data_IF_924267196076
#
_entry.id   IF_924267196076
#
_cell.length_a   1.000
_cell.length_b   1.000
_cell.length_c   1.000
_cell.angle_alpha   90.00
_cell.angle_beta   90.00
_cell.angle_gamma   90.00
#
_symmetry.space_group_name_H-M   'P 1'
#
loop_
_entity.id
_entity.type
_entity.pdbx_description
1 polymer ?
#
# COMPACT_ATOMS: atom_id res chain seq x y z
N UNK A 1 -11.08 -9.69 48.92
CA UNK A 1 -10.11 -8.97 49.84
C UNK A 1 -11.10 -8.16 50.72
N UNK A 2 -11.26 -8.65 51.47
CA UNK A 2 -12.15 -7.40 53.18
C UNK A 2 -11.61 -6.13 53.72
N UNK A 3 -12.29 -4.91 53.43
CA UNK A 3 -11.73 -3.63 53.54
C UNK A 3 -12.24 -4.09 54.89
N UNK A 4 -11.59 -3.28 56.26
CA UNK A 4 -11.64 -3.23 57.44
C UNK A 4 -12.61 -2.93 57.73
N UNK A 5 -13.65 -3.00 57.01
CA UNK A 5 -15.10 -2.05 57.63
C UNK A 5 -16.39 -3.38 57.27
N UNK A 6 -16.23 -3.82 57.14
CA UNK A 6 -16.94 -5.28 56.80
C UNK A 6 -17.87 -4.84 55.57
N UNK A 7 -18.19 -4.07 54.85
CA UNK A 7 -18.09 -3.65 53.98
C UNK A 7 -17.92 -4.25 52.54
N UNK A 8 -18.23 -5.01 51.71
CA UNK A 8 -17.83 -5.52 50.07
C UNK A 8 -17.62 -4.24 49.48
N UNK A 9 -16.53 -4.22 49.48
CA UNK A 9 -16.41 -3.10 48.00
C UNK A 9 -16.57 -3.20 46.54
N UNK A 10 -17.79 -3.35 46.39
CA UNK A 10 -18.05 -2.88 44.82
C UNK A 10 -16.71 -3.58 44.19
N UNK A 11 -17.23 -4.57 43.02
CA UNK A 11 -16.14 -4.72 41.90
C UNK A 11 -15.97 -3.00 41.23
N UNK A 12 -16.33 -2.16 41.31
CA UNK A 12 -16.37 -1.11 40.38
C UNK A 12 -15.47 -0.25 41.24
N UNK A 13 -15.42 0.31 42.57
CA UNK A 13 -14.88 0.98 43.23
C UNK A 13 -13.31 0.03 43.25
N UNK A 14 -13.32 -1.14 43.23
CA UNK A 14 -11.79 -1.33 42.90
C UNK A 14 -11.08 -1.04 41.56
N UNK A 15 -11.79 -1.49 40.60
CA UNK A 15 -11.58 -0.98 39.45
C UNK A 15 -11.19 0.45 39.73
N UNK A 16 -11.73 1.55 39.87
CA UNK A 16 -11.72 2.87 40.29
C UNK A 16 -10.32 2.80 40.17
N UNK A 17 -10.30 2.76 41.49
CA UNK A 17 -8.31 2.96 42.10
C UNK A 17 -7.78 2.34 41.31
N UNK A 18 -7.78 1.34 40.95
CA UNK A 18 -6.75 0.73 40.52
C UNK A 18 -6.17 1.92 38.93
N UNK A 19 -7.63 1.88 38.67
CA UNK A 19 -7.57 2.88 37.48
C UNK A 19 -6.97 4.48 37.75
N UNK A 20 -7.46 5.05 38.46
CA UNK A 20 -6.85 6.13 39.22
C UNK A 20 -5.11 6.01 39.35
N UNK A 21 -4.17 5.50 40.05
CA UNK A 21 -2.78 5.14 40.16
C UNK A 21 -2.39 4.61 38.88
N UNK A 22 -2.60 3.74 37.96
CA UNK A 22 -2.03 3.58 36.42
C UNK A 22 -2.33 5.23 35.87
N UNK A 23 -3.62 5.71 36.25
CA UNK A 23 -3.45 7.28 36.06
C UNK A 23 -2.25 8.19 36.41
N UNK A 24 -1.97 8.25 37.51
CA UNK A 24 -0.80 8.85 38.31
C UNK A 24 0.51 8.63 38.04
N UNK A 25 0.69 7.14 37.51
CA UNK A 25 2.31 6.67 37.67
C UNK A 25 2.33 7.19 35.97
N UNK A 26 1.50 7.05 34.90
CA UNK A 26 1.32 7.52 33.67
C UNK A 26 2.01 9.05 33.49
N UNK A 27 1.20 9.80 34.32
CA UNK A 27 1.77 11.14 34.32
C UNK A 27 3.07 11.12 35.10
N UNK A 28 3.82 10.52 35.74
CA UNK A 28 5.00 10.66 35.64
C UNK A 28 6.07 9.89 34.76
N UNK A 29 5.34 9.41 33.71
CA UNK A 29 6.13 9.05 32.84
C UNK A 29 6.82 10.02 32.21
N UNK A 30 8.29 10.48 31.83
CA UNK A 30 9.08 11.28 31.02
C UNK A 30 8.75 11.52 29.85
N UNK A 31 7.79 10.46 28.86
CA UNK A 31 7.26 11.38 27.74
C UNK A 31 6.17 11.92 27.94
N UNK A 32 4.81 11.52 28.87
CA UNK A 32 4.16 12.13 29.01
C UNK A 32 4.29 13.44 29.85
N UNK A 33 5.36 13.99 30.20
CA UNK A 33 5.88 15.50 31.08
C UNK A 33 6.23 16.23 29.53
N UNK A 34 6.48 15.81 28.95
CA UNK A 34 6.90 16.75 27.32
C UNK A 34 5.56 17.30 26.93
N UNK A 35 6.00 18.23 26.31
CA UNK A 35 4.36 19.14 25.65
C UNK A 35 4.14 18.61 24.31
N UNK A 36 2.97 18.41 24.17
CA UNK A 36 2.50 18.07 23.03
C UNK A 36 2.80 17.66 21.82
N UNK A 37 3.56 19.08 21.33
CA UNK A 37 4.16 19.25 20.25
C UNK A 37 5.65 18.04 19.77
N UNK A 38 6.39 18.07 21.09
CA UNK A 38 7.65 17.25 21.13
C UNK A 38 6.97 15.77 20.91
N UNK A 39 5.93 15.37 21.65
CA UNK A 39 5.09 14.16 21.55
C UNK A 39 5.35 13.74 20.45
N UNK A 40 4.37 14.25 19.96
CA UNK A 40 3.81 14.49 18.05
C UNK A 40 4.83 14.43 17.18
N UNK A 41 5.93 14.84 17.57
CA UNK A 41 7.97 14.65 16.65
C UNK A 41 8.26 13.34 16.87
N UNK A 42 8.19 13.18 18.35
CA UNK A 42 8.42 11.67 18.38
C UNK A 42 7.63 10.32 18.06
N UNK A 43 6.45 10.61 18.06
CA UNK A 43 5.65 9.88 17.31
C UNK A 43 6.05 9.57 15.58
N UNK A 44 6.15 10.96 15.35
CA UNK A 44 6.59 11.17 13.51
C UNK A 44 7.66 10.23 13.44
N UNK A 45 8.83 10.27 14.50
CA UNK A 45 10.02 9.42 14.02
C UNK A 45 9.83 8.04 14.44
N UNK A 46 9.01 7.60 15.28
CA UNK A 46 8.75 6.07 15.50
C UNK A 46 7.49 5.12 14.42
N UNK A 47 6.42 5.71 14.04
CA UNK A 47 5.51 5.48 13.62
C UNK A 47 4.71 6.08 12.25
N UNK A 48 5.39 7.27 11.94
CA UNK A 48 5.25 7.96 10.66
C UNK A 48 6.05 7.96 9.26
N UNK A 49 5.89 7.80 8.07
CA UNK A 49 6.67 8.04 7.13
C UNK A 49 6.84 6.86 6.38
N UNK A 50 5.97 5.64 6.35
CA UNK A 50 6.15 4.77 6.23
C UNK A 50 5.22 4.05 5.37
N UNK A 51 5.68 3.03 4.36
CA UNK A 51 5.11 2.54 3.74
C UNK A 51 4.42 1.41 4.43
N UNK A 52 3.10 1.28 5.04
CA UNK A 52 2.47 0.41 5.33
C UNK A 52 1.32 -0.73 4.42
N UNK A 53 2.21 -2.01 4.38
CA UNK A 53 1.41 -2.69 3.10
C UNK A 53 -0.11 -3.85 4.03
N UNK A 54 -1.31 -3.98 3.25
CA UNK A 54 -2.36 -4.06 3.91
C UNK A 54 -2.20 -5.48 3.04
N UNK A 55 -1.87 -6.63 3.77
CA UNK A 55 -2.49 -7.93 3.20
C UNK A 55 -3.54 -8.68 3.99
N UNK A 56 -3.87 -9.45 3.41
CA UNK A 56 -5.39 -10.33 4.28
C UNK A 56 -6.67 -10.50 3.35
N UNK A 57 -6.96 -11.92 3.14
CA UNK A 57 -7.85 -12.49 2.77
C UNK A 57 -8.60 -12.92 3.84
N UNK A 58 -8.39 -12.90 4.92
CA UNK A 58 -8.78 -13.51 6.04
C UNK A 58 -9.04 -12.51 7.36
N UNK A 59 -10.31 -12.79 8.39
CA UNK A 59 -10.25 -12.18 8.91
C UNK A 59 -9.13 -11.34 10.25
N UNK A 60 -7.87 -11.96 9.84
CA UNK A 60 -6.69 -11.58 10.49
C UNK A 60 -6.07 -10.85 9.39
N UNK A 61 -6.27 -9.68 9.56
CA UNK A 61 -5.39 -8.81 8.51
C UNK A 61 -4.35 -9.17 9.02
N UNK A 62 -2.96 -8.71 8.27
CA UNK A 62 -1.42 -9.05 8.73
C UNK A 62 -1.14 -7.33 8.50
N UNK A 63 -0.73 -6.56 9.19
CA UNK A 63 -0.33 -5.53 8.76
C UNK A 63 1.74 -5.61 8.58
N UNK A 64 2.16 -5.26 7.48
CA UNK A 64 3.58 -5.45 7.39
C UNK A 64 4.15 -3.87 7.35
N UNK A 65 5.40 -3.96 7.42
CA UNK A 65 5.97 -2.81 7.53
C UNK A 65 6.65 -3.04 5.94
N UNK A 66 6.82 -2.10 5.38
CA UNK A 66 7.90 -2.80 4.39
C UNK A 66 8.99 -1.84 4.84
N UNK A 67 10.46 -2.57 4.35
CA UNK A 67 11.96 -2.06 4.86
C UNK A 67 12.13 -0.68 4.15
N UNK A 68 11.17 -0.29 3.08
CA UNK A 68 11.63 0.62 1.82
C UNK A 68 10.92 2.10 2.72
N UNK A 69 11.70 2.59 3.64
CA UNK A 69 11.35 4.24 3.65
C UNK A 69 12.50 4.66 2.29
N UNK A 70 13.32 4.19 1.81
CA UNK A 70 14.04 4.15 0.42
C UNK A 70 13.12 4.23 -0.25
N UNK A 71 13.60 5.64 -1.46
CA UNK A 71 12.93 5.71 -2.83
C UNK A 71 13.00 4.31 -3.62
N UNK A 72 12.38 3.89 -4.57
CA UNK A 72 11.95 2.67 -5.25
C UNK A 72 13.36 2.16 -5.88
N UNK A 73 14.48 3.36 -6.42
CA UNK A 73 16.02 3.63 -6.75
C UNK A 73 16.61 3.40 -5.62
N UNK A 74 16.70 3.42 -4.11
CA UNK A 74 17.71 2.85 -3.48
C UNK A 74 16.73 1.20 -2.89
N UNK A 75 15.94 0.82 -2.72
CA UNK A 75 15.06 -0.12 -3.28
C UNK A 75 15.72 -1.28 -3.99
N UNK A 76 15.63 -0.64 -5.39
CA UNK A 76 16.33 -1.81 -6.55
C UNK A 76 17.77 -1.91 -6.44
N UNK A 77 18.03 -0.58 -6.36
CA UNK A 77 19.89 -0.65 -5.45
C UNK A 77 20.32 -1.72 -4.93
N UNK A 78 19.61 -1.69 -3.46
CA UNK A 78 19.99 -2.38 -2.46
C UNK A 78 19.62 -4.37 -2.97
N UNK A 79 18.88 -3.99 -3.35
CA UNK A 79 18.53 -5.42 -4.14
C UNK A 79 19.51 -6.19 -4.79
N UNK A 80 20.08 -5.29 -5.97
CA UNK A 80 21.49 -5.41 -6.53
C UNK A 80 22.23 -5.69 -5.78
N UNK A 81 22.93 -5.18 -5.14
CA UNK A 81 23.76 -5.34 -3.85
C UNK A 81 23.82 -6.56 -2.98
N UNK A 82 22.83 -6.62 -2.63
CA UNK A 82 22.58 -8.12 -1.34
C UNK A 82 23.52 -9.30 -1.89
N UNK A 83 23.00 -9.96 -3.09
CA UNK A 83 23.25 -11.36 -3.26
C UNK A 83 23.12 -11.01 -5.23
N UNK A 84 24.22 -11.12 -5.83
CA UNK A 84 24.75 -11.28 -6.99
C UNK A 84 24.48 -13.04 -6.84
N UNK A 85 25.09 -13.87 -6.34
CA UNK A 85 25.52 -15.67 -6.12
C UNK A 85 24.06 -16.30 -6.09
N UNK A 86 23.01 -15.36 -5.49
CA UNK A 86 21.49 -16.28 -6.14
C UNK A 86 20.73 -16.75 -7.30
N UNK A 87 21.55 -16.24 -8.11
CA UNK A 87 21.45 -15.89 -9.39
C UNK A 87 21.42 -17.29 -10.26
N UNK A 88 22.79 -17.91 -10.09
CA UNK A 88 23.76 -19.01 -11.00
C UNK A 88 23.38 -20.47 -10.35
N UNK A 89 22.24 -20.92 -9.46
CA UNK A 89 22.59 -22.23 -9.04
C UNK A 89 21.05 -22.39 -8.85
N UNK A 90 19.98 -22.81 -9.72
CA UNK A 90 18.64 -23.38 -9.94
C UNK A 90 19.23 -24.80 -9.16
N UNK A 91 18.91 -25.03 -7.30
CA UNK A 91 18.72 -25.86 -6.40
C UNK A 91 17.70 -27.17 -7.20
N UNK A 92 18.03 -27.96 -7.64
CA UNK A 92 17.44 -29.01 -8.42
C UNK A 92 16.98 -30.02 -7.23
N UNK A 93 17.59 -30.13 -6.16
CA UNK A 93 16.97 -30.98 -4.71
C UNK A 93 15.84 -30.54 -4.24
N UNK A 94 15.04 -29.48 -4.16
CA UNK A 94 13.71 -29.09 -3.19
C UNK A 94 12.20 -29.51 -4.22
N UNK A 95 11.71 -30.77 -4.49
CA UNK A 95 10.56 -30.62 -5.10
C UNK A 95 9.18 -29.66 -4.10
N UNK A 96 10.11 -28.45 -3.66
CA UNK A 96 9.05 -27.23 -3.69
C UNK A 96 8.63 -26.70 -5.05
N UNK A 97 7.94 -27.14 -5.66
CA UNK A 97 6.98 -26.74 -7.03
C UNK A 97 7.35 -25.42 -6.58
N UNK A 98 8.49 -24.70 -7.43
CA UNK A 98 9.23 -23.61 -7.88
C UNK A 98 7.94 -22.09 -8.09
N UNK A 99 6.56 -22.48 -7.97
CA UNK A 99 5.95 -20.88 -7.97
C UNK A 99 6.12 -20.05 -6.46
N UNK A 100 7.69 -19.94 -6.79
CA UNK A 100 7.95 -18.51 -5.86
C UNK A 100 7.37 -17.49 -6.47
N UNK A 101 6.37 -17.42 -6.56
CA UNK A 101 5.65 -16.01 -6.96
C UNK A 101 6.48 -14.68 -6.94
N UNK A 102 6.95 -14.41 -8.13
CA UNK A 102 8.58 -13.58 -8.44
C UNK A 102 7.85 -12.32 -8.00
N UNK A 103 6.40 -12.21 -7.79
CA UNK A 103 5.73 -11.24 -6.61
C UNK A 103 6.57 -10.51 -5.13
N UNK A 104 7.39 -11.83 -4.93
CA UNK A 104 7.65 -11.20 -3.64
C UNK A 104 9.29 -10.96 -3.65
N UNK A 105 9.91 -10.68 -4.69
CA UNK A 105 11.30 -10.17 -5.23
C UNK A 105 11.76 -9.06 -4.75
N UNK A 106 10.39 -7.83 -4.82
CA UNK A 106 10.05 -6.41 -4.39
C UNK A 106 10.07 -6.24 -3.06
N UNK A 107 9.59 -7.36 -2.41
CA UNK A 107 9.27 -7.21 -1.29
C UNK A 107 10.23 -8.34 0.24
N UNK A 108 10.76 -9.17 0.00
CA UNK A 108 11.27 -10.02 0.08
C UNK A 108 11.16 -10.43 1.40
N UNK A 109 12.00 -9.15 2.08
CA UNK A 109 12.28 -9.16 3.63
C UNK A 109 11.70 -8.28 4.52
N UNK A 110 10.33 -7.88 3.95
CA UNK A 110 9.92 -6.90 4.93
C UNK A 110 9.19 -7.85 6.02
N UNK A 111 9.85 -8.45 6.92
CA UNK A 111 9.41 -9.08 8.19
C UNK A 111 9.48 -8.75 9.18
N UNK A 112 9.75 -7.85 9.20
CA UNK A 112 9.55 -6.75 10.02
C UNK A 112 7.74 -6.51 9.84
N UNK A 113 7.35 -7.11 11.62
CA UNK A 113 6.02 -6.59 12.15
C UNK A 113 6.24 -5.10 12.09
N UNK A 114 5.00 -4.15 11.62
CA UNK A 114 4.48 -3.51 11.97
C UNK A 114 4.06 -2.93 13.30
N UNK A 115 4.97 -2.44 14.37
CA UNK A 115 4.52 -2.69 15.66
C UNK A 115 3.45 -1.76 16.22
N UNK A 116 2.00 -2.08 16.13
CA UNK A 116 1.43 -1.13 16.51
C UNK A 116 0.99 -0.88 17.94
N UNK A 117 1.77 -1.52 18.83
CA UNK A 117 2.08 -1.35 20.36
C UNK A 117 1.67 -0.71 21.21
N UNK A 118 2.54 0.48 20.76
CA UNK A 118 2.30 2.44 21.27
C UNK A 118 1.15 2.61 21.27
N UNK A 119 0.06 2.23 20.24
CA UNK A 119 -1.12 2.73 19.99
C UNK A 119 -2.13 2.02 21.55
N UNK A 120 -1.63 0.85 22.40
CA UNK A 120 -2.03 -0.03 23.09
C UNK A 120 -1.13 0.80 24.44
N UNK A 121 -0.51 1.77 24.49
CA UNK A 121 -0.05 1.91 26.01
C UNK A 121 -0.92 2.71 27.38
N UNK A 122 -1.52 3.72 26.52
CA UNK A 122 -2.75 4.55 27.22
C UNK A 122 -3.64 5.31 26.37
N UNK A 123 -4.92 6.00 26.51
CA UNK A 123 -5.96 6.25 25.68
C UNK A 123 -5.49 7.98 25.58
N UNK A 124 -4.73 8.21 26.08
CA UNK A 124 -3.70 9.81 25.77
C UNK A 124 -2.59 9.48 24.48
N UNK A 125 -1.91 9.15 24.77
CA UNK A 125 -1.12 7.99 23.53
C UNK A 125 -1.74 7.63 22.26
N UNK A 126 -2.15 6.52 22.41
CA UNK A 126 -3.69 6.41 21.53
C UNK A 126 -4.09 7.84 20.60
N UNK A 127 -5.07 8.65 21.24
CA UNK A 127 -5.25 9.78 20.74
C UNK A 127 -4.80 10.49 19.87
N UNK A 128 -3.11 10.80 20.48
CA UNK A 128 -2.04 11.46 19.89
C UNK A 128 -1.66 10.82 18.55
N UNK A 129 -1.12 9.41 18.51
CA UNK A 129 -0.47 8.63 17.94
C UNK A 129 -0.98 7.90 16.53
N UNK A 130 -2.84 7.59 17.12
CA UNK A 130 -3.13 7.49 15.81
C UNK A 130 -3.63 8.43 14.45
N UNK A 131 -3.31 10.31 14.86
CA UNK A 131 -3.65 10.73 13.82
C UNK A 131 -2.21 10.55 12.98
N UNK A 132 -0.72 10.79 13.78
CA UNK A 132 0.06 10.72 12.59
C UNK A 132 -0.08 9.43 12.23
N UNK A 133 -0.19 8.04 12.67
CA UNK A 133 -0.38 6.77 12.00
C UNK A 133 -1.05 6.97 10.57
N UNK A 134 -2.31 7.04 10.86
CA UNK A 134 -3.25 7.63 9.28
C UNK A 134 -2.73 8.92 8.54
N UNK A 135 -2.31 9.87 8.97
CA UNK A 135 -2.04 10.89 8.45
C UNK A 135 -0.21 11.19 7.37
N UNK A 136 0.57 10.36 8.11
CA UNK A 136 1.86 10.26 7.81
C UNK A 136 2.55 9.61 7.21
N UNK A 137 1.50 8.02 6.94
CA UNK A 137 1.87 7.31 6.21
C UNK A 137 1.18 6.87 5.08
N UNK A 138 1.82 5.94 4.50
CA UNK A 138 1.42 5.49 2.88
C UNK A 138 0.60 4.15 2.92
N UNK A 139 -0.25 4.05 2.57
CA UNK A 139 -1.16 2.68 2.84
C UNK A 139 -1.34 1.69 1.32
N UNK A 140 -0.75 0.68 1.44
CA UNK A 140 -0.38 -0.34 0.32
C UNK A 140 -0.65 -1.44 0.05
N UNK A 141 -1.94 -1.75 -1.28
CA UNK A 141 -2.86 -2.53 -1.03
C UNK A 141 -2.57 -3.19 -2.84
N UNK A 142 -2.27 -4.26 -2.74
CA UNK A 142 -1.78 -5.23 -3.51
C UNK A 142 -3.40 -6.16 -3.82
N UNK A 143 -4.54 -6.22 -2.96
CA UNK A 143 -5.39 -6.88 -3.23
C UNK A 143 -6.87 -5.86 -2.89
N UNK A 144 -7.77 -5.79 -3.96
CA UNK A 144 -8.95 -4.68 -4.04
C UNK A 144 -9.59 -4.64 -2.65
N UNK A 145 -9.46 -6.50 -2.61
CA UNK A 145 -10.71 -7.01 -1.60
C UNK A 145 -9.69 -6.37 0.11
N UNK A 146 -8.64 -5.95 -0.03
CA UNK A 146 -7.94 -5.67 1.17
C UNK A 146 -7.94 -4.49 1.65
N UNK A 147 -8.40 -3.76 0.20
CA UNK A 147 -8.62 -2.12 0.86
C UNK A 147 -9.94 -1.66 1.28
N UNK A 148 -10.97 -3.16 0.53
CA UNK A 148 -12.34 -3.07 1.34
C UNK A 148 -12.50 -2.96 2.76
N UNK A 149 -11.72 -4.23 2.99
CA UNK A 149 -11.83 -4.78 4.20
C UNK A 149 -11.49 -3.55 5.19
N UNK A 150 -10.34 -3.19 4.98
CA UNK A 150 -9.66 -1.78 5.44
C UNK A 150 -10.77 -0.75 5.79
N UNK A 151 -11.29 0.09 4.76
CA UNK A 151 -11.93 1.00 4.97
C UNK A 151 -13.48 0.50 5.33
N UNK A 152 -13.23 -0.33 5.20
CA UNK A 152 -15.21 -0.98 6.22
C UNK A 152 -14.78 -1.31 7.50
N UNK A 153 -13.60 -1.67 8.10
CA UNK A 153 -13.32 -1.60 9.26
C UNK A 153 -12.91 0.38 9.80
N UNK A 154 -12.52 0.48 9.56
CA UNK A 154 -12.40 2.06 9.84
C UNK A 154 -13.11 2.86 9.80
N UNK A 155 -14.73 2.50 8.50
CA UNK A 155 -15.97 3.27 8.94
C UNK A 155 -16.45 2.48 10.41
N UNK A 156 -16.71 1.30 11.00
CA UNK A 156 -16.95 0.88 12.09
C UNK A 156 -16.14 1.77 13.64
N UNK A 157 -15.12 2.17 12.80
CA UNK A 157 -14.48 2.44 14.25
C UNK A 157 -15.38 4.25 14.63
N UNK A 158 -15.49 4.15 15.48
CA UNK A 158 -16.05 5.81 16.21
C UNK A 158 -15.54 7.03 15.76
N UNK A 159 -14.01 6.98 15.93
CA UNK A 159 -12.77 7.76 15.45
C UNK A 159 -13.28 8.45 14.02
N UNK A 160 -13.57 7.82 13.51
CA UNK A 160 -13.31 7.56 11.76
C UNK A 160 -12.08 8.73 11.28
N UNK A 161 -10.49 7.52 10.86
CA UNK A 161 -9.73 7.91 11.01
C UNK A 161 -9.60 8.17 9.25
N UNK A 162 -10.83 7.82 8.47
CA UNK A 162 -10.84 8.01 7.30
C UNK A 162 -10.78 8.92 6.59
N UNK A 163 -10.42 10.53 7.25
CA UNK A 163 -10.34 11.75 6.94
C UNK A 163 -9.20 12.35 7.29
N UNK A 164 -7.99 11.33 7.51
CA UNK A 164 -6.88 11.50 7.99
C UNK A 164 -6.33 11.05 7.19
N UNK A 165 -6.61 9.89 5.96
CA UNK A 165 -5.37 9.01 5.29
C UNK A 165 -5.11 10.12 4.24
N UNK A 166 -3.68 10.47 4.01
CA UNK A 166 -3.81 11.55 2.64
C UNK A 166 -2.92 10.84 1.12
N UNK A 167 -2.12 9.46 1.67
CA UNK A 167 -1.65 8.92 0.50
C UNK A 167 -1.88 7.39 0.48
N UNK A 168 -2.19 7.20 -0.61
CA UNK A 168 -2.23 5.69 -1.05
C UNK A 168 -1.23 5.23 -2.13
N UNK A 169 -0.90 3.82 -1.84
CA UNK A 169 -0.40 2.84 -3.03
C UNK A 169 -1.49 1.96 -3.54
N UNK A 170 -1.86 1.45 -4.33
CA UNK A 170 -2.04 0.50 -5.35
C UNK A 170 -1.24 0.07 -6.43
N UNK A 171 -1.22 -1.41 -5.67
CA UNK A 171 0.06 -2.55 -6.31
C UNK A 171 -1.53 -3.28 -7.13
N UNK A 172 -1.62 -3.07 -8.49
CA UNK A 172 -2.44 -3.61 -9.29
C UNK A 172 -2.05 -4.66 -10.41
N UNK A 173 -2.07 -6.14 -10.30
CA UNK A 173 -1.68 -6.92 -11.12
C UNK A 173 -2.79 -7.46 -12.35
N UNK A 174 -2.59 -6.89 -13.52
CA UNK A 174 -3.41 -7.12 -14.39
C UNK A 174 -3.62 -8.04 -15.69
N UNK A 175 -3.23 -9.55 -14.64
CA UNK A 175 -3.32 -11.01 -15.26
C UNK A 175 -4.70 -11.50 -14.76
N UNK A 176 -5.73 -10.97 -13.90
CA UNK A 176 -6.46 -12.08 -13.42
C UNK A 176 -8.21 -10.88 -13.80
N UNK A 177 -8.89 -11.35 -14.42
CA UNK A 177 -10.18 -11.04 -15.18
C UNK A 177 -10.89 -10.59 -13.85
N UNK A 178 -11.13 -11.19 -13.04
CA UNK A 178 -11.63 -11.48 -11.44
C UNK A 178 -11.27 -10.18 -10.78
N UNK A 179 -9.45 -10.26 -10.60
CA UNK A 179 -9.50 -9.41 -9.78
C UNK A 179 -9.47 -7.68 -10.70
N UNK A 180 -9.59 -7.59 -11.80
CA UNK A 180 -9.88 -6.21 -12.32
C UNK A 180 -11.11 -5.74 -11.98
N UNK A 181 -12.55 -7.20 -12.10
CA UNK A 181 -13.48 -6.27 -10.96
C UNK A 181 -13.91 -5.84 -9.59
N UNK A 182 -13.22 -6.86 -9.16
CA UNK A 182 -12.75 -6.35 -7.74
C UNK A 182 -11.98 -4.94 -7.77
N UNK A 183 -11.13 -4.51 -8.45
CA UNK A 183 -10.18 -3.14 -8.63
C UNK A 183 -11.50 -1.84 -8.70
N UNK A 184 -12.05 -2.40 -9.96
CA UNK A 184 -13.19 -1.36 -10.55
C UNK A 184 -13.86 -1.50 -9.33
N UNK A 185 -14.66 -2.29 -8.66
CA UNK A 185 -15.27 -1.80 -7.61
C UNK A 185 -14.87 -1.13 -6.38
N UNK A 186 -13.68 -1.59 -6.20
CA UNK A 186 -12.70 -0.97 -4.76
C UNK A 186 -12.40 0.68 -5.27
N UNK A 187 -11.33 0.83 -6.80
CA UNK A 187 -11.48 2.15 -7.00
C UNK A 187 -12.25 3.33 -6.94
N UNK A 188 -13.51 2.63 -7.48
CA UNK A 188 -15.06 3.34 -7.74
C UNK A 188 -15.66 3.80 -6.12
N UNK A 189 -15.20 3.32 -4.97
CA UNK A 189 -15.65 3.50 -3.94
C UNK A 189 -14.26 4.03 -3.33
N UNK A 190 -13.21 4.99 -3.84
CA UNK A 190 -11.96 5.35 -2.42
C UNK A 190 -12.69 6.79 -2.65
N UNK A 191 -13.62 7.34 -3.46
CA UNK A 191 -13.62 8.90 -3.38
C UNK A 191 -14.59 8.55 -1.93
N UNK A 192 -15.33 8.06 -1.67
CA UNK A 192 -16.13 7.61 -0.71
C UNK A 192 -15.78 7.70 0.56
N UNK A 193 -14.61 6.52 0.39
CA UNK A 193 -14.28 6.18 2.03
C UNK A 193 -12.95 7.16 2.41
N UNK A 194 -12.08 7.68 1.52
CA UNK A 194 -11.05 8.00 1.62
C UNK A 194 -10.98 9.41 0.82
N UNK A 195 -11.72 10.94 0.59
CA UNK A 195 -11.88 11.46 0.02
C UNK A 195 -11.21 12.55 0.06
N UNK A 196 -9.91 12.42 1.38
CA UNK A 196 -9.16 13.15 1.59
C UNK A 196 -7.43 12.72 1.04
N UNK A 197 -7.81 11.76 0.13
CA UNK A 197 -6.09 11.29 -0.32
C UNK A 197 -5.53 12.56 -1.29
N UNK A 198 -4.33 12.71 -1.47
CA UNK A 198 -3.73 13.40 -1.71
C UNK A 198 -2.37 13.40 -2.57
N UNK A 199 -1.75 12.17 -2.47
CA UNK A 199 -0.93 11.33 -2.99
C UNK A 199 -1.36 9.99 -3.72
N UNK A 200 -0.87 9.79 -4.74
CA UNK A 200 -1.81 8.43 -5.27
C UNK A 200 -0.61 7.70 -5.71
N UNK A 201 -0.38 6.61 -5.60
CA UNK A 201 1.05 5.78 -6.16
C UNK A 201 0.14 4.87 -6.92
N UNK A 202 0.72 4.47 -8.11
CA UNK A 202 -0.31 3.50 -8.71
C UNK A 202 0.83 2.43 -9.52
N UNK A 203 0.80 1.29 -8.89
CA UNK A 203 1.74 0.43 -9.99
C UNK A 203 0.82 -0.75 -10.47
N UNK A 204 1.33 -0.82 -12.02
CA UNK A 204 0.44 -1.63 -12.40
C UNK A 204 1.46 -2.59 -13.32
N UNK A 205 1.12 -3.98 -12.17
CA UNK A 205 2.03 -5.23 -12.73
C UNK A 205 1.33 -5.87 -14.15
N UNK A 206 2.24 -6.05 -14.74
CA UNK A 206 1.70 -6.99 -16.46
C UNK A 206 2.44 -8.14 -15.98
N UNK A 207 2.14 -9.24 -15.15
CA UNK A 207 2.45 -10.73 -15.59
C UNK A 207 2.05 -11.35 -17.27
N UNK A 208 3.09 -11.16 -18.01
CA UNK A 208 3.26 -11.71 -19.47
C UNK A 208 3.55 -13.04 -19.11
N UNK A 209 3.66 -13.46 -18.33
CA UNK A 209 4.22 -15.34 -18.66
C UNK A 209 2.74 -15.54 -18.64
N UNK A 210 1.65 -15.39 -17.63
CA UNK A 210 0.30 -15.74 -17.57
C UNK A 210 -0.01 -15.80 -19.10
N UNK A 211 0.09 -14.93 -20.16
CA UNK A 211 -0.04 -13.96 -21.25
C UNK A 211 -0.25 -15.71 -22.25
N UNK A 212 1.01 -16.59 -22.25
CA UNK A 212 1.01 -17.12 -22.94
C UNK A 212 0.05 -18.45 -22.95
N UNK A 213 -0.36 -18.60 -21.98
CA UNK A 213 -1.73 -19.59 -21.72
C UNK A 213 -2.91 -19.27 -21.82
N UNK A 214 -3.00 -18.30 -21.85
CA UNK A 214 -4.46 -17.70 -21.90
C UNK A 214 -5.00 -17.83 -23.76
N UNK A 215 -4.33 -17.68 -24.34
CA UNK A 215 -4.53 -18.01 -25.94
C UNK A 215 -5.16 -16.57 -26.58
N UNK A 216 -5.16 -15.23 -25.77
CA UNK A 216 -6.02 -14.03 -25.59
C UNK A 216 -5.55 -13.59 -26.69
N UNK A 217 -6.59 -12.98 -28.07
CA UNK A 217 -5.57 -12.12 -28.90
C UNK A 217 -4.94 -10.65 -28.45
N UNK A 218 -3.56 -10.69 -28.59
CA UNK A 218 -3.14 -9.79 -28.55
C UNK A 218 -3.97 -8.29 -28.18
N UNK A 219 -4.52 -7.94 -29.02
CA UNK A 219 -5.96 -6.63 -29.68
C UNK A 219 -6.65 -6.80 -28.01
N UNK A 220 -6.66 -7.69 -27.67
CA UNK A 220 -7.21 -7.73 -26.21
C UNK A 220 -6.63 -6.96 -24.99
N UNK A 221 -5.38 -7.69 -25.25
CA UNK A 221 -4.29 -7.14 -23.92
C UNK A 221 -4.02 -5.94 -24.12
N UNK A 222 -3.87 -5.15 -25.52
CA UNK A 222 -4.07 -3.76 -25.74
C UNK A 222 -5.11 -3.38 -25.43
N UNK A 223 -6.43 -3.88 -25.37
CA UNK A 223 -7.33 -2.80 -24.49
C UNK A 223 -7.64 -2.66 -23.16
N UNK A 224 -6.89 -4.34 -22.18
CA UNK A 224 -7.17 -4.28 -21.18
C UNK A 224 -6.62 -2.75 -20.05
N UNK A 225 -5.01 -2.12 -20.71
CA UNK A 225 -4.78 -0.35 -20.08
C UNK A 225 -5.99 0.28 -20.20
N UNK A 226 -6.58 0.09 -21.14
CA UNK A 226 -7.77 1.37 -21.52
C UNK A 226 -9.22 1.25 -20.67
N UNK A 227 -9.10 -0.11 -20.70
CA UNK A 227 -10.61 -0.58 -19.25
C UNK A 227 -9.81 -0.09 -17.98
N UNK A 228 -8.98 -0.35 -17.43
CA UNK A 228 -8.35 -0.15 -16.43
C UNK A 228 -7.72 1.84 -16.05
N UNK A 229 -7.98 2.44 -17.65
CA UNK A 229 -7.41 3.49 -17.50
C UNK A 229 -9.21 4.26 -16.56
N UNK A 230 -10.27 3.54 -17.36
CA UNK A 230 -11.30 4.39 -17.33
C UNK A 230 -12.10 4.16 -15.79
N UNK A 231 -11.63 3.29 -15.35
CA UNK A 231 -12.39 3.41 -13.42
C UNK A 231 -11.46 4.67 -12.32
N UNK A 232 -9.74 4.30 -13.24
CA UNK A 232 -8.75 5.36 -11.88
C UNK A 232 -9.74 7.00 -12.74
N UNK A 233 -10.09 7.40 -14.10
CA UNK A 233 -10.74 7.85 -13.85
C UNK A 233 -11.94 9.10 -12.64
N UNK A 234 -12.47 7.59 -11.89
CA UNK A 234 -13.35 8.14 -11.05
C UNK A 234 -12.79 8.61 -9.72
N UNK A 235 -10.98 8.79 -9.56
CA UNK A 235 -9.98 9.07 -8.81
C UNK A 235 -10.00 10.87 -9.13
N UNK A 236 -10.47 11.38 -10.09
CA UNK A 236 -10.22 12.61 -10.46
C UNK A 236 -10.71 13.70 -9.62
N UNK A 237 -11.95 13.06 -8.42
CA UNK A 237 -13.07 13.71 -7.78
C UNK A 237 -11.81 13.90 -6.50
N UNK A 238 -10.91 13.00 -5.82
CA UNK A 238 -10.06 13.47 -5.30
C UNK A 238 -9.23 14.30 -5.04
N UNK A 239 -8.44 15.52 -4.00
CA UNK A 239 -8.29 16.76 -4.02
C UNK A 239 -6.46 16.15 -4.14
N UNK A 240 -6.23 15.22 -5.36
CA UNK A 240 -4.57 14.74 -5.25
C UNK A 240 -3.66 15.90 -5.80
N UNK A 241 -2.52 16.00 -5.17
CA UNK A 241 -1.57 16.77 -5.38
C UNK A 241 -0.16 16.53 -5.87
N UNK A 242 -0.28 14.87 -6.03
CA UNK A 242 0.88 14.13 -6.34
C UNK A 242 0.27 12.55 -6.95
N UNK A 243 0.51 12.54 -7.94
CA UNK A 243 0.19 11.02 -9.05
C UNK A 243 1.39 10.37 -9.51
N UNK A 244 1.92 9.14 -9.20
CA UNK A 244 2.92 8.83 -9.74
C UNK A 244 2.24 6.94 -10.18
N UNK A 245 2.73 7.00 -11.20
CA UNK A 245 1.86 5.39 -12.01
C UNK A 245 3.14 5.02 -12.42
N UNK A 246 3.21 3.81 -12.22
CA UNK A 246 4.34 3.07 -12.71
C UNK A 246 4.34 1.77 -13.23
N UNK A 247 4.31 1.39 -14.34
CA UNK A 247 4.22 0.56 -14.78
C UNK A 247 5.41 -0.54 -15.35
N UNK A 248 4.94 -1.84 -14.56
CA UNK A 248 6.18 -2.23 -13.94
C UNK A 248 6.25 -3.97 -15.50
N UNK A 249 7.45 -4.20 -15.96
CA UNK A 249 6.98 -5.47 -17.00
C UNK A 249 8.21 -6.70 -16.79
N UNK A 250 7.94 -7.63 -16.36
CA UNK A 250 9.55 -8.48 -15.82
C UNK A 250 10.10 -8.56 -16.51
N UNK A 251 10.04 -8.52 -17.89
CA UNK A 251 11.15 -8.73 -18.67
C UNK A 251 12.25 -7.83 -18.85
N UNK A 252 12.06 -6.35 -18.24
CA UNK A 252 12.86 -5.23 -17.61
C UNK A 252 14.60 -5.19 -17.06
N UNK A 253 14.18 -6.52 -15.70
CA UNK A 253 15.36 -6.52 -15.25
C UNK A 253 16.72 -7.30 -15.74
N UNK A 254 16.14 -8.42 -16.67
CA UNK A 254 16.94 -9.26 -17.83
C UNK A 254 17.77 -8.47 -18.28
N UNK A 255 17.38 -7.11 -19.10
CA UNK A 255 17.78 -6.31 -20.35
C UNK A 255 19.43 -6.02 -19.85
N UNK A 256 19.07 -5.19 -18.60
CA UNK A 256 20.22 -4.23 -18.27
C UNK A 256 20.99 -5.59 -17.80
N UNK A 257 21.28 -6.74 -17.48
CA UNK A 257 22.08 -7.31 -16.89
C UNK A 257 23.57 -7.86 -18.13
N UNK A 258 23.36 -7.17 -19.06
CA UNK A 258 24.57 -7.64 -20.15
C UNK A 258 24.29 -9.07 -20.79
N UNK A 259 23.26 -9.84 -21.18
CA UNK A 259 23.38 -10.78 -21.59
C UNK A 259 22.53 -10.38 -23.24
N UNK A 260 23.72 -10.57 -24.05
CA UNK A 260 23.64 -9.99 -25.73
C UNK A 260 22.04 -11.38 -25.83
N UNK A 261 21.25 -11.00 -25.72
CA UNK A 261 19.91 -11.60 -26.90
C UNK A 261 19.44 -10.08 -27.90
N UNK A 262 19.70 -10.77 -28.80
CA UNK A 262 19.28 -10.58 -30.24
C UNK A 262 18.83 -8.96 -30.65
N UNK A 263 19.43 -8.54 -32.15
CA UNK A 263 19.46 -7.37 -32.51
C UNK A 263 18.16 -6.61 -32.94
N UNK A 264 17.07 -7.81 -32.79
CA UNK A 264 15.51 -7.24 -34.04
C UNK A 264 14.93 -6.74 -32.42
N UNK A 265 14.95 -7.07 -31.04
CA UNK A 265 14.22 -6.48 -30.20
C UNK A 265 14.04 -5.23 -29.38
N UNK A 266 15.37 -4.73 -29.89
CA UNK A 266 15.54 -3.02 -29.63
C UNK A 266 14.79 -2.10 -29.99
N UNK A 267 14.00 -2.12 -31.31
CA UNK A 267 12.71 -1.30 -32.10
C UNK A 267 11.54 -2.04 -31.40
N UNK A 268 11.08 -2.93 -30.85
CA UNK A 268 9.75 -3.40 -30.06
C UNK A 268 10.36 -3.06 -28.41
N UNK A 269 11.35 -3.03 -27.98
CA UNK A 269 11.33 -2.34 -26.68
C UNK A 269 11.21 -0.92 -26.53
N UNK A 270 12.02 0.25 -28.00
CA UNK A 270 11.95 1.26 -27.73
C UNK A 270 10.35 1.58 -27.88
N UNK A 271 9.65 0.54 -28.90
CA UNK A 271 7.82 0.67 -28.99
C UNK A 271 7.13 0.80 -28.36
N UNK A 272 7.63 -0.68 -27.36
CA UNK A 272 6.72 -0.53 -26.26
C UNK A 272 6.87 0.21 -24.63
N UNK A 273 8.36 0.89 -25.09
CA UNK A 273 8.63 1.98 -23.68
C UNK A 273 7.71 3.16 -23.88
N UNK A 274 7.98 3.74 -25.03
CA UNK A 274 7.05 4.59 -25.73
C UNK A 274 5.65 4.79 -25.30
N UNK A 275 4.98 3.93 -25.55
CA UNK A 275 3.67 3.81 -25.34
C UNK A 275 3.87 3.71 -23.74
N UNK A 276 4.31 2.64 -22.87
CA UNK A 276 4.17 2.63 -21.70
C UNK A 276 4.32 3.88 -20.92
N UNK A 277 5.20 4.45 -21.21
CA UNK A 277 5.89 5.68 -20.68
C UNK A 277 4.41 7.09 -21.14
N UNK A 278 3.82 7.34 -22.50
CA UNK A 278 3.04 7.43 -22.78
C UNK A 278 1.47 7.37 -21.67
N UNK A 279 1.23 5.99 -21.41
CA UNK A 279 -0.06 5.94 -20.63
C UNK A 279 0.23 5.99 -19.18
N UNK A 280 1.56 5.82 -18.71
CA UNK A 280 2.29 6.18 -17.81
C UNK A 280 1.73 7.99 -17.52
N UNK A 281 1.97 8.49 -18.11
CA UNK A 281 2.33 10.17 -18.43
C UNK A 281 0.47 10.34 -18.80
N UNK A 282 -0.31 9.71 -19.72
CA UNK A 282 -1.41 9.92 -19.76
C UNK A 282 -2.35 9.92 -18.57
N UNK A 283 -2.15 8.95 -17.88
CA UNK A 283 -2.84 8.23 -16.61
C UNK A 283 -2.57 9.88 -15.53
N UNK A 284 -1.38 10.27 -15.45
CA UNK A 284 -0.74 11.28 -14.31
C UNK A 284 -1.69 12.38 -15.05
N UNK A 285 -1.67 12.49 -16.36
CA UNK A 285 -2.21 14.16 -16.62
C UNK A 285 -3.13 14.01 -16.64
N UNK A 286 -4.32 12.73 -16.91
CA UNK A 286 -5.77 12.96 -16.59
C UNK A 286 -6.24 12.75 -15.05
N UNK A 287 -5.42 12.30 -13.96
CA UNK A 287 -5.70 12.59 -12.83
C UNK A 287 -5.44 13.77 -12.41
N UNK A 288 -4.25 14.84 -12.55
CA UNK A 288 -4.19 16.28 -11.96
C UNK A 288 -5.04 16.89 -12.83
N UNK A 289 -5.46 17.37 -14.13
CA UNK A 289 -6.14 17.85 -14.49
C UNK A 289 -7.72 17.91 -14.12
N UNK A 290 -7.70 19.10 -13.80
CA UNK A 290 -9.24 19.52 -13.21
C UNK A 290 -9.97 20.17 -14.10
N UNK A 291 -9.57 20.41 -15.74
CA UNK A 291 -10.77 20.80 -16.43
C UNK A 291 -11.09 19.93 -17.25
N UNK A 292 -11.97 20.51 -17.63
CA UNK A 292 -13.02 19.59 -18.38
C UNK A 292 -12.22 19.06 -19.82
N UNK A 293 -11.70 18.17 -19.77
CA UNK A 293 -11.19 17.61 -20.85
C UNK A 293 -12.84 16.96 -22.37
N UNK A 294 -11.96 17.66 -23.22
CA UNK A 294 -12.75 17.20 -24.42
C UNK A 294 -12.38 16.03 -24.68
N UNK A 295 -13.43 14.65 -25.02
CA UNK A 295 -12.93 13.74 -25.40
C UNK A 295 -12.10 13.07 -26.69
N UNK A 296 -11.00 12.44 -26.96
CA UNK A 296 -10.37 12.38 -28.20
C UNK A 296 -11.62 11.17 -28.75
N UNK A 297 -11.93 11.76 -30.13
CA UNK A 297 -12.95 11.32 -31.01
C UNK A 297 -12.90 9.83 -30.87
N UNK A 298 -11.87 9.33 -31.33
CA UNK A 298 -11.73 7.44 -31.37
C UNK A 298 -12.54 6.88 -29.83
N UNK A 299 -12.74 7.42 -29.24
CA UNK A 299 -13.39 6.77 -28.07
C UNK A 299 -15.14 6.76 -27.94
N UNK A 300 -15.46 7.32 -28.88
CA UNK A 300 -17.36 7.62 -29.21
C UNK A 300 -17.60 6.79 -30.17
N UNK A 301 -17.29 5.33 -29.89
CA UNK A 301 -18.48 4.47 -30.67
C UNK A 301 -18.20 3.65 -30.03
#
# INVERSE_FOLDING_TARGET
MKLRNGKLSSGIELLHLVTQEIYRDNALSPLLQLPAEVRNMIFGYVIGGQLIHIYGYKRSEVTTRCCALISENEAQEHFYATDPELFEQPDKTHGWSGRFSRDSSRHYDCQEKFSLSILRVCRQIYHEVKDVLYFANTFSFRNPTALQNFTSQLLKSSANPLFTIRSLHLDIQLCDLDDHLAWNNAIRNIPIYLPNVRSLYINLDMDIDDLDHLMVDYDVLMCLPVRYIWELYQLRVLPLKEVVVIVADEDWAIAESGQEWFSTLEDECRWTMGQKQGYATEIREVLLRRKKLKLHPKCRK
#
